data_IF_648229200818
#
_entry.id   IF_648229200818
#
_cell.length_a   1.000
_cell.length_b   1.000
_cell.length_c   1.000
_cell.angle_alpha   90.00
_cell.angle_beta   90.00
_cell.angle_gamma   90.00
#
_symmetry.space_group_name_H-M   'P 1'
#
loop_
_entity.id
_entity.type
_entity.pdbx_description
1 polymer ?
#
# COMPACT_ATOMS: atom_id res chain seq x y z
N UNK A 1 70.99 -8.16 17.05
CA UNK A 1 69.34 -8.20 17.26
C UNK A 1 68.88 -6.99 16.44
N UNK A 2 68.32 -7.26 14.98
CA UNK A 2 67.22 -6.65 14.42
C UNK A 2 66.12 -7.69 13.68
N UNK A 3 65.40 -6.81 14.67
CA UNK A 3 63.93 -8.11 14.19
C UNK A 3 63.29 -7.70 12.47
N UNK A 4 63.05 -8.07 11.62
CA UNK A 4 62.38 -8.30 10.82
C UNK A 4 61.04 -8.83 10.84
N UNK A 5 60.45 -7.86 10.81
CA UNK A 5 59.01 -7.60 10.78
C UNK A 5 58.41 -7.81 9.22
N UNK A 6 57.75 -8.74 8.81
CA UNK A 6 57.33 -9.29 7.27
C UNK A 6 55.56 -8.84 7.63
N UNK A 7 55.26 -7.79 6.90
CA UNK A 7 54.13 -7.36 6.26
C UNK A 7 53.55 -8.18 5.42
N UNK A 8 52.94 -8.82 5.64
CA UNK A 8 52.22 -9.29 4.17
C UNK A 8 50.99 -8.76 3.80
N UNK A 9 50.93 -8.39 2.99
CA UNK A 9 50.07 -7.38 2.08
C UNK A 9 48.90 -7.91 1.28
N UNK A 10 47.83 -8.42 1.90
CA UNK A 10 46.57 -9.71 1.37
C UNK A 10 45.88 -8.27 0.30
N UNK A 11 45.75 -8.96 -0.90
CA UNK A 11 45.42 -8.28 -1.69
C UNK A 11 43.90 -9.11 -2.15
N UNK A 12 42.58 -8.24 -1.50
CA UNK A 12 41.46 -8.95 -1.56
C UNK A 12 41.10 -8.35 -3.22
N UNK A 13 40.95 -9.22 -4.21
CA UNK A 13 40.11 -8.97 -5.48
C UNK A 13 38.78 -8.94 -5.57
N UNK A 14 38.48 -7.41 -5.39
CA UNK A 14 37.47 -7.44 -5.39
C UNK A 14 36.11 -7.53 -7.23
N UNK A 15 35.69 -9.19 -7.47
CA UNK A 15 35.19 -9.41 -8.25
C UNK A 15 33.61 -8.40 -8.58
N UNK A 16 33.71 -7.60 -9.41
CA UNK A 16 32.83 -6.24 -10.00
C UNK A 16 31.99 -7.17 -10.85
N UNK A 17 30.60 -7.39 -10.21
CA UNK A 17 29.69 -8.18 -10.53
C UNK A 17 29.80 -7.47 -12.00
N UNK A 18 29.37 -8.78 -12.83
CA UNK A 18 29.42 -8.54 -14.53
C UNK A 18 27.75 -7.81 -14.43
N UNK A 19 28.03 -6.72 -14.71
CA UNK A 19 26.54 -5.87 -14.65
C UNK A 19 25.91 -6.55 -16.03
N UNK A 20 24.77 -7.08 -15.80
CA UNK A 20 23.93 -7.72 -17.27
C UNK A 20 24.00 -6.99 -18.50
N UNK A 21 24.57 -7.59 -19.41
CA UNK A 21 24.22 -6.49 -20.58
C UNK A 21 23.12 -6.50 -20.89
N UNK A 22 22.56 -5.67 -21.38
CA UNK A 22 20.70 -5.52 -21.54
C UNK A 22 20.90 -6.03 -23.29
N UNK A 23 20.62 -7.35 -23.08
CA UNK A 23 19.83 -7.87 -24.71
C UNK A 23 18.31 -7.21 -25.28
N UNK A 24 18.88 -6.50 -26.37
CA UNK A 24 17.60 -6.59 -26.42
C UNK A 24 16.58 -7.24 -27.22
N UNK A 25 17.32 -8.25 -27.03
CA UNK A 25 16.45 -9.65 -28.06
C UNK A 25 16.36 -10.55 -26.71
N UNK A 26 16.09 -10.62 -25.60
CA UNK A 26 15.65 -11.51 -24.29
C UNK A 26 14.29 -10.81 -24.10
N UNK A 27 13.59 -11.72 -24.62
CA UNK A 27 12.04 -11.78 -24.17
C UNK A 27 11.58 -11.46 -22.96
N UNK A 28 12.31 -10.69 -22.02
CA UNK A 28 12.15 -10.61 -20.66
C UNK A 28 11.93 -9.23 -20.58
N UNK A 29 11.88 -8.41 -22.08
CA UNK A 29 10.62 -6.83 -22.20
C UNK A 29 9.65 -7.42 -21.79
N UNK A 30 8.84 -6.76 -20.95
CA UNK A 30 7.79 -6.97 -20.16
C UNK A 30 7.34 -7.67 -18.65
N UNK A 31 8.70 -8.41 -18.11
CA UNK A 31 8.50 -8.70 -16.57
C UNK A 31 8.93 -7.71 -15.63
N UNK A 32 8.44 -7.12 -14.83
CA UNK A 32 9.24 -6.50 -14.09
C UNK A 32 10.20 -6.76 -12.85
N UNK A 33 10.81 -6.27 -12.94
CA UNK A 33 12.40 -6.79 -11.94
C UNK A 33 11.53 -5.76 -10.38
N UNK A 34 11.60 -6.59 -9.43
CA UNK A 34 11.01 -6.29 -8.10
C UNK A 34 11.78 -5.45 -7.55
N UNK A 35 13.40 -5.57 -7.93
CA UNK A 35 14.55 -5.25 -7.14
C UNK A 35 14.89 -3.69 -8.12
N UNK A 36 14.58 -3.33 -9.19
CA UNK A 36 14.51 -1.83 -10.25
C UNK A 36 13.33 -1.24 -9.93
N UNK A 37 12.09 -2.09 -9.65
CA UNK A 37 10.80 -1.30 -9.53
C UNK A 37 11.35 -0.40 -8.54
N UNK A 38 10.70 0.78 -8.49
CA UNK A 38 10.23 1.60 -7.64
C UNK A 38 9.16 2.36 -7.11
N UNK A 39 8.83 2.29 -5.96
CA UNK A 39 7.64 3.54 -5.33
C UNK A 39 8.49 4.33 -4.54
N UNK A 40 7.54 5.27 -4.83
CA UNK A 40 7.27 7.11 -4.06
C UNK A 40 6.09 6.92 -3.35
N UNK A 41 5.66 6.90 -2.18
CA UNK A 41 4.92 7.61 -1.54
C UNK A 41 4.66 8.95 -0.50
N UNK A 42 4.14 9.46 -1.19
CA UNK A 42 3.93 11.52 -1.27
C UNK A 42 3.97 11.29 0.48
N UNK A 43 3.26 10.68 1.73
CA UNK A 43 3.17 10.61 2.89
C UNK A 43 4.17 9.64 3.81
N UNK A 44 5.27 10.11 3.37
CA UNK A 44 6.22 9.69 3.86
C UNK A 44 7.31 10.28 5.16
N UNK A 45 6.80 11.62 4.75
CA UNK A 45 7.44 12.28 5.88
C UNK A 45 7.18 12.77 6.96
N UNK A 46 5.40 12.24 7.16
CA UNK A 46 4.59 12.36 8.07
C UNK A 46 4.35 11.79 8.86
N UNK A 47 4.34 10.59 9.19
CA UNK A 47 3.77 8.98 9.59
C UNK A 47 2.73 8.31 8.72
N UNK A 48 1.83 7.67 9.61
CA UNK A 48 1.07 6.85 8.73
C UNK A 48 0.16 7.72 8.31
N UNK A 49 -0.04 6.96 7.15
CA UNK A 49 -1.47 7.81 6.98
C UNK A 49 -2.41 6.90 6.92
N UNK A 50 -3.86 6.89 7.11
CA UNK A 50 -4.75 6.26 7.30
C UNK A 50 -6.11 6.14 5.78
N UNK A 51 -6.26 5.46 5.04
CA UNK A 51 -7.14 5.46 4.02
C UNK A 51 -9.21 5.08 4.53
N UNK A 52 -9.48 5.78 4.58
CA UNK A 52 -11.15 5.57 4.98
C UNK A 52 -11.53 4.56 3.30
N UNK A 53 -11.50 3.16 3.38
CA UNK A 53 -12.21 2.48 2.52
C UNK A 53 -13.22 1.80 2.40
N UNK A 54 -14.21 1.69 1.65
CA UNK A 54 -15.65 1.61 1.16
C UNK A 54 -16.20 0.77 0.56
N UNK A 55 -16.79 -0.54 0.62
CA UNK A 55 -16.87 -1.47 -0.76
C UNK A 55 -17.54 -1.47 -1.47
N UNK A 56 -17.82 0.00 -2.00
CA UNK A 56 -18.38 -0.12 -2.91
C UNK A 56 -17.65 1.25 -3.97
N UNK A 57 -16.33 1.81 -3.06
CA UNK A 57 -15.51 2.69 -3.86
C UNK A 57 -15.69 4.54 -3.49
N UNK A 58 -17.12 4.36 -2.61
CA UNK A 58 -17.54 5.61 -2.67
C UNK A 58 -16.80 6.45 -1.43
N UNK A 59 -15.36 5.96 -0.83
CA UNK A 59 -14.74 6.58 -0.03
C UNK A 59 -14.08 7.56 -0.89
N UNK A 60 -13.22 8.17 0.59
CA UNK A 60 -12.11 9.10 0.03
C UNK A 60 -10.93 8.84 -0.73
N UNK A 61 -10.22 9.84 -1.71
CA UNK A 61 -9.46 9.82 -2.84
C UNK A 61 -8.01 9.04 -1.98
N UNK A 62 -7.22 9.18 -2.72
CA UNK A 62 -5.87 9.05 -1.69
C UNK A 62 -5.41 10.04 -1.14
N UNK A 63 -5.29 11.33 -2.05
CA UNK A 63 -4.93 12.74 -1.51
C UNK A 63 -5.98 13.54 -0.42
N UNK A 64 -6.93 12.59 0.07
CA UNK A 64 -7.85 12.68 1.37
C UNK A 64 -7.53 11.97 2.30
N UNK A 65 -6.37 11.12 2.06
CA UNK A 65 -6.23 10.31 3.21
C UNK A 65 -5.96 11.05 5.00
N UNK A 66 -5.95 10.56 5.69
CA UNK A 66 -5.83 11.24 7.00
C UNK A 66 -4.74 10.75 8.24
N UNK A 67 -4.07 11.58 8.72
CA UNK A 67 -2.95 11.01 9.52
C UNK A 67 -3.80 10.72 11.36
N UNK A 68 -2.79 10.22 12.45
CA UNK A 68 -3.86 9.81 13.10
C UNK A 68 -4.16 11.23 14.35
N UNK A 69 -3.97 12.23 14.00
CA UNK A 69 -4.35 13.48 14.39
C UNK A 69 -5.74 13.96 13.49
N UNK A 70 -6.38 13.30 12.46
CA UNK A 70 -7.69 13.28 11.57
C UNK A 70 -6.76 14.66 10.74
N UNK A 71 -5.59 14.97 10.42
CA UNK A 71 -5.16 15.64 9.72
C UNK A 71 -5.20 15.43 7.82
N UNK A 72 -5.59 15.85 7.52
CA UNK A 72 -5.30 14.96 5.70
C UNK A 72 -3.90 15.17 5.15
N UNK A 73 -3.85 14.51 4.29
CA UNK A 73 -2.44 14.25 3.82
C UNK A 73 -2.76 13.42 2.23
N UNK A 74 -1.72 13.45 1.82
CA UNK A 74 -1.36 13.06 0.64
C UNK A 74 -0.86 11.81 0.68
N UNK A 75 -1.75 10.49 0.23
CA UNK A 75 -1.61 9.25 0.69
C UNK A 75 -0.96 8.38 -0.84
N UNK A 76 -0.77 9.43 -1.84
CA UNK A 76 -0.44 8.89 -3.39
C UNK A 76 0.44 8.43 -2.94
N UNK A 77 0.21 6.56 -4.23
CA UNK A 77 1.06 6.15 -4.46
C UNK A 77 2.10 6.07 -5.77
N UNK A 78 3.06 6.18 -6.07
CA UNK A 78 3.83 6.60 -7.34
C UNK A 78 4.63 5.10 -7.49
N UNK A 79 4.05 4.20 -8.66
CA UNK A 79 5.28 3.15 -9.07
C UNK A 79 5.78 3.55 -10.24
N UNK A 80 6.90 3.09 -10.65
CA UNK A 80 7.72 3.07 -11.17
C UNK A 80 8.58 1.28 -11.86
N UNK A 81 7.42 0.48 -12.85
CA UNK A 81 8.00 -0.75 -13.03
C UNK A 81 9.32 -0.55 -14.08
N UNK A 82 10.28 -1.39 -13.34
CA UNK A 82 11.39 -1.20 -14.36
C UNK A 82 12.25 -2.27 -14.16
N UNK A 83 13.02 -2.61 -14.98
CA UNK A 83 14.25 -3.97 -14.95
C UNK A 83 15.42 -3.79 -14.95
N UNK A 84 16.50 -4.26 -15.48
CA UNK A 84 18.16 -3.46 -15.71
C UNK A 84 18.45 -2.69 -16.80
N UNK A 85 17.29 -3.30 -17.71
CA UNK A 85 17.12 -2.89 -18.99
C UNK A 85 16.54 -1.29 -19.61
N UNK A 86 15.55 -0.83 -18.57
CA UNK A 86 14.99 0.33 -18.83
C UNK A 86 13.45 -0.07 -17.95
N UNK A 87 12.23 0.81 -18.26
CA UNK A 87 11.19 0.50 -17.66
C UNK A 87 10.25 -0.04 -18.59
N UNK A 88 9.07 -0.50 -17.72
CA UNK A 88 8.28 -1.52 -18.21
C UNK A 88 7.08 -0.86 -18.65
N UNK A 89 6.66 -0.93 -20.21
CA UNK A 89 5.33 0.17 -20.35
C UNK A 89 4.62 -1.14 -20.76
N UNK A 90 3.04 -0.51 -20.33
CA UNK A 90 1.54 -1.51 -21.07
C UNK A 90 1.66 -2.40 -20.25
N UNK A 91 2.17 -2.47 -18.95
CA UNK A 91 2.08 -3.87 -18.11
C UNK A 91 0.28 -3.37 -17.35
N UNK A 92 0.03 -4.46 -17.71
CA UNK A 92 -1.55 -4.45 -17.00
C UNK A 92 -1.58 -4.06 -15.54
N UNK A 93 -2.58 -3.33 -15.16
CA UNK A 93 -2.89 -3.16 -13.95
C UNK A 93 -3.34 -4.06 -12.88
N UNK A 94 -4.25 -5.16 -13.38
CA UNK A 94 -4.83 -6.20 -12.49
C UNK A 94 -3.66 -7.34 -11.83
N UNK A 95 -2.48 -6.97 -12.78
CA UNK A 95 -1.39 -7.78 -12.03
C UNK A 95 -0.55 -7.16 -10.89
N UNK A 96 -1.07 -6.07 -10.12
CA UNK A 96 -0.69 -4.83 -9.11
C UNK A 96 -1.98 -4.49 -8.55
N UNK A 97 -1.27 -4.89 -7.38
CA UNK A 97 -2.70 -4.52 -6.04
C UNK A 97 -1.70 -4.13 -4.83
N UNK A 98 -2.17 -3.47 -3.80
CA UNK A 98 -1.99 -3.29 -2.84
C UNK A 98 -2.60 -4.29 -1.34
N UNK A 99 -2.11 -5.03 -0.68
CA UNK A 99 -2.08 -5.70 0.19
C UNK A 99 -1.67 -5.14 1.25
N UNK A 100 -2.67 -5.69 2.26
CA UNK A 100 -2.11 -5.09 3.88
C UNK A 100 -1.83 -6.35 4.54
N UNK A 101 -0.60 -5.79 5.70
CA UNK A 101 -0.22 -7.59 6.29
C UNK A 101 -0.73 -7.41 7.79
N UNK A 102 -1.53 -6.50 8.01
CA UNK A 102 -2.52 -6.43 9.44
C UNK A 102 -4.11 -6.79 9.80
N UNK A 103 -4.92 -6.80 10.88
CA UNK A 103 -5.54 -6.39 10.86
C UNK A 103 -7.02 -7.60 10.32
N UNK A 104 -7.97 -6.62 10.18
CA UNK A 104 -9.05 -7.34 9.54
C UNK A 104 -9.21 -7.10 8.22
N UNK A 105 -8.49 -6.77 7.27
CA UNK A 105 -8.66 -5.46 6.00
C UNK A 105 -9.15 -6.64 5.05
N UNK A 106 -10.09 -6.40 4.14
CA UNK A 106 -10.31 -7.64 3.24
C UNK A 106 -10.88 -6.37 1.72
N UNK A 107 -9.60 -6.83 0.85
CA UNK A 107 -10.33 -5.98 -0.53
C UNK A 107 -11.53 -7.01 -0.93
N UNK A 108 -11.81 -6.04 -1.94
CA UNK A 108 -13.22 -6.28 -2.84
C UNK A 108 -12.00 -7.31 -4.31
N UNK A 109 -12.60 -8.09 -4.90
CA UNK A 109 -12.26 -8.55 -6.34
C UNK A 109 -11.56 -7.45 -7.13
N UNK A 110 -10.18 -7.20 -7.57
CA UNK A 110 -9.94 -6.25 -8.19
C UNK A 110 -10.33 -4.59 -7.07
N UNK A 111 -10.23 -4.91 -6.11
CA UNK A 111 -10.82 -3.43 -5.07
C UNK A 111 -9.48 -3.18 -4.88
N UNK A 112 -8.44 -3.16 -5.14
CA UNK A 112 -7.07 -2.75 -4.47
C UNK A 112 -5.62 -2.61 -5.37
N UNK A 113 -6.50 -3.29 -6.77
CA UNK A 113 -5.81 -2.42 -8.02
C UNK A 113 -5.02 -1.13 -8.58
N UNK A 114 -3.96 -1.42 -9.29
CA UNK A 114 -3.62 0.26 -9.14
C UNK A 114 -4.30 0.42 -10.55
N UNK A 115 -4.22 2.14 -10.46
CA UNK A 115 -5.80 2.91 -11.33
C UNK A 115 -5.63 2.50 -12.62
N UNK A 116 -4.38 2.31 -13.29
CA UNK A 116 -4.29 2.13 -15.02
C UNK A 116 -3.20 1.67 -14.95
N UNK A 117 -2.84 0.58 -16.41
CA UNK A 117 -1.36 0.46 -16.90
C UNK A 117 -0.57 1.49 -16.66
N UNK A 118 0.66 0.39 -16.60
CA UNK A 118 2.35 1.62 -17.10
C UNK A 118 1.71 1.98 -18.16
N UNK A 119 2.09 3.30 -17.67
CA UNK A 119 2.82 4.51 -19.29
C UNK A 119 3.84 3.82 -20.22
N UNK A 120 4.33 5.46 -20.60
CA UNK A 120 5.03 4.91 -21.91
C UNK A 120 6.78 4.50 -20.78
N UNK A 121 6.65 5.35 -19.34
CA UNK A 121 7.61 5.71 -18.47
C UNK A 121 7.58 4.65 -17.87
N UNK A 122 6.50 3.82 -17.90
CA UNK A 122 6.86 2.34 -16.52
C UNK A 122 6.11 3.31 -15.04
N UNK A 123 5.51 4.04 -15.49
CA UNK A 123 4.52 4.75 -14.50
C UNK A 123 3.44 4.61 -14.01
N UNK A 124 2.71 4.09 -13.22
CA UNK A 124 1.66 4.15 -12.58
C UNK A 124 1.20 4.42 -10.75
N UNK A 125 -0.50 4.89 -10.52
CA UNK A 125 -0.64 5.26 -9.43
C UNK A 125 -1.73 4.43 -8.87
N UNK A 126 -1.90 5.13 -7.49
CA UNK A 126 -2.94 4.83 -6.82
C UNK A 126 -3.46 6.30 -6.66
N UNK A 127 -4.55 6.67 -7.14
CA UNK A 127 -5.24 7.88 -6.58
C UNK A 127 -6.73 7.64 -6.56
N UNK A 128 -7.18 6.96 -7.01
CA UNK A 128 -8.72 6.55 -6.45
C UNK A 128 -9.16 6.07 -5.42
N UNK A 129 -10.22 5.87 -4.62
CA UNK A 129 -10.67 5.33 -4.03
C UNK A 129 -10.43 3.92 -4.35
N UNK A 130 -10.14 2.83 -2.91
CA UNK A 130 -10.38 1.64 -2.86
C UNK A 130 -11.56 0.83 -2.42
N UNK A 131 -11.74 -0.24 -3.37
CA UNK A 131 -12.86 -1.18 -2.99
C UNK A 131 -12.29 -2.40 -2.26
N UNK A 132 -12.56 -1.64 -0.58
CA UNK A 132 -12.66 -2.93 0.32
C UNK A 132 -13.36 -2.31 1.74
N UNK A 133 -13.55 -3.62 2.53
CA UNK A 133 -13.49 -3.70 3.72
C UNK A 133 -12.78 -3.96 5.28
N UNK A 134 -13.42 -3.99 5.88
CA UNK A 134 -12.23 -4.10 7.51
C UNK A 134 -11.65 -3.27 7.78
N UNK A 135 -10.71 -3.32 8.45
CA UNK A 135 -9.32 -2.40 9.27
C UNK A 135 -8.03 -2.96 9.19
N UNK A 136 -7.17 -2.25 8.93
CA UNK A 136 -6.09 -2.78 9.35
C UNK A 136 -4.94 -1.84 9.96
N UNK A 137 -4.20 -1.36 11.14
CA UNK A 137 -3.46 -0.68 11.67
C UNK A 137 -1.93 -1.22 10.90
N UNK A 138 -2.23 -2.28 9.98
CA UNK A 138 -0.65 -2.70 9.77
C UNK A 138 -0.24 -2.13 8.36
N UNK A 139 1.16 -2.33 8.05
CA UNK A 139 1.58 -1.98 7.01
C UNK A 139 0.95 -2.56 5.87
N UNK A 140 1.52 -1.46 4.48
CA UNK A 140 0.96 -1.67 3.46
C UNK A 140 2.19 -1.94 2.78
N UNK A 141 1.76 -3.53 1.66
CA UNK A 141 3.01 -3.77 0.48
C UNK A 141 2.19 -3.43 -0.62
N UNK A 142 2.99 -3.24 -1.53
CA UNK A 142 3.01 -3.38 -2.94
C UNK A 142 3.08 -4.87 -3.27
N UNK A 143 2.01 -5.32 -4.03
CA UNK A 143 2.32 -6.86 -4.71
C UNK A 143 2.19 -6.85 -6.58
N UNK A 144 3.37 -7.20 -7.55
CA UNK A 144 3.17 -7.44 -8.22
C UNK A 144 3.87 -8.64 -8.97
N UNK A 145 2.42 -9.22 -9.74
CA UNK A 145 2.40 -10.71 -10.25
C UNK A 145 2.56 -11.80 -8.75
N UNK A 146 1.68 -11.49 -7.87
CA UNK A 146 1.82 -11.97 -6.52
C UNK A 146 3.33 -12.27 -5.63
N UNK A 147 3.85 -11.34 -6.06
CA UNK A 147 5.30 -11.17 -5.57
C UNK A 147 5.30 -9.59 -4.71
N UNK A 148 5.56 -9.69 -3.31
CA UNK A 148 5.90 -8.38 -2.87
C UNK A 148 7.29 -7.48 -2.86
N UNK A 149 7.00 -6.39 -3.76
CA UNK A 149 8.19 -5.70 -4.07
C UNK A 149 8.98 -5.14 -2.80
N UNK A 150 10.16 -5.97 -3.65
CA UNK A 150 11.44 -5.70 -2.66
C UNK A 150 12.45 -4.31 -2.07
N UNK A 151 12.08 -3.47 -3.17
CA UNK A 151 12.82 -1.99 -2.84
C UNK A 151 12.21 -1.43 -1.78
N UNK A 152 11.15 -1.71 -1.59
CA UNK A 152 10.50 -0.66 -0.22
C UNK A 152 10.10 -2.15 0.31
N UNK A 153 10.42 -1.70 2.28
CA UNK A 153 9.93 -2.66 3.00
C UNK A 153 8.55 -2.73 3.46
N UNK A 154 7.77 -1.60 3.22
CA UNK A 154 6.56 -1.23 4.03
C UNK A 154 6.29 0.25 3.46
N UNK A 155 5.01 0.06 3.13
CA UNK A 155 4.30 1.26 2.76
C UNK A 155 3.63 1.41 4.46
N UNK A 156 3.75 3.04 5.28
CA UNK A 156 2.79 3.21 6.78
C UNK A 156 1.64 3.96 6.22
N UNK A 157 0.92 2.75 5.92
CA UNK A 157 -0.95 3.21 5.25
C UNK A 157 -1.72 2.31 5.62
N UNK A 158 -2.02 2.48 6.51
CA UNK A 158 -4.08 1.93 7.31
C UNK A 158 -5.17 2.02 6.33
N UNK A 159 -5.60 0.65 6.64
CA UNK A 159 -6.87 1.11 6.22
C UNK A 159 -8.13 0.87 7.39
N UNK A 160 -9.05 2.07 7.42
CA UNK A 160 -10.05 1.68 8.13
C UNK A 160 -11.37 1.99 7.13
N UNK A 161 -12.35 0.92 7.58
CA UNK A 161 -13.87 0.92 6.73
C UNK A 161 -15.16 1.17 7.88
N UNK A 162 -16.22 1.25 7.32
CA UNK A 162 -17.82 1.28 7.76
C UNK A 162 -17.96 -0.33 7.67
N UNK A 163 -17.29 -0.99 6.98
CA UNK A 163 -18.01 -2.50 6.85
C UNK A 163 -17.12 -2.75 8.40
N UNK A 164 -17.55 -2.73 9.56
CA UNK A 164 -16.67 -3.56 10.74
C UNK A 164 -16.00 -4.90 11.05
N UNK A 165 -16.84 -5.57 10.07
CA UNK A 165 -16.78 -7.14 10.22
C UNK A 165 -16.27 -7.74 8.96
N UNK A 166 -16.06 -6.84 7.82
CA UNK A 166 -15.31 -7.09 6.90
C UNK A 166 -15.60 -8.08 5.84
N UNK A 167 -17.23 -8.16 6.02
CA UNK A 167 -18.02 -8.99 5.13
C UNK A 167 -18.33 -8.98 3.91
N UNK A 168 -17.93 -7.46 3.32
CA UNK A 168 -17.57 -6.84 2.31
C UNK A 168 -19.14 -5.95 2.27
N UNK A 169 -20.21 -5.80 3.33
CA UNK A 169 -21.06 -5.13 2.96
C UNK A 169 -21.23 -4.02 4.58
N UNK A 170 -21.29 -2.64 3.99
CA UNK A 170 -21.69 -1.84 5.21
C UNK A 170 -23.31 -2.45 5.43
N UNK A 171 -23.40 -2.74 6.48
CA UNK A 171 -25.13 -3.22 6.73
C UNK A 171 -25.47 -2.64 8.43
N UNK A 172 -26.45 -3.15 8.85
CA UNK A 172 -27.13 -3.48 10.60
C UNK A 172 -26.32 -3.74 11.39
N UNK A 173 -25.46 -5.11 10.60
CA UNK A 173 -24.56 -6.28 11.28
C UNK A 173 -23.13 -5.26 11.83
N UNK A 174 -22.99 -3.91 11.42
CA UNK A 174 -21.79 -3.23 11.56
C UNK A 174 -22.18 -2.19 12.55
N UNK A 175 -22.99 -1.82 12.78
CA UNK A 175 -23.81 -1.16 13.89
C UNK A 175 -23.56 -1.51 15.20
N UNK A 176 -24.15 -2.76 15.90
CA UNK A 176 -23.26 -3.81 17.23
C UNK A 176 -21.62 -3.24 17.35
N UNK A 177 -21.42 -3.45 16.50
CA UNK A 177 -19.63 -3.78 16.92
C UNK A 177 -19.56 -2.10 16.91
N UNK A 178 -19.71 -1.04 15.90
CA UNK A 178 -19.39 0.23 16.32
C UNK A 178 -19.80 0.60 17.65
N UNK A 179 -21.13 0.53 18.06
CA UNK A 179 -21.68 0.51 19.34
C UNK A 179 -20.80 0.18 20.57
N UNK A 180 -20.85 -1.40 20.34
CA UNK A 180 -19.30 -1.58 21.16
C UNK A 180 -18.06 -1.04 21.25
N UNK A 181 -17.03 -0.68 20.75
CA UNK A 181 -16.31 0.28 20.41
C UNK A 181 -16.38 2.00 21.29
N UNK A 182 -17.49 2.40 20.32
CA UNK A 182 -18.07 3.81 21.00
C UNK A 182 -17.96 3.92 22.46
N UNK A 183 -18.49 2.69 23.37
CA UNK A 183 -18.45 3.02 24.63
C UNK A 183 -17.58 1.89 25.57
N UNK A 184 -16.30 1.22 25.11
CA UNK A 184 -15.44 0.29 25.06
C UNK A 184 -14.34 1.13 25.14
N UNK A 185 -13.01 0.43 24.98
CA UNK A 185 -11.65 0.52 24.79
C UNK A 185 -11.76 1.29 23.52
N UNK A 186 -10.66 2.54 23.17
CA UNK A 186 -10.39 2.33 21.86
C UNK A 186 -10.25 1.36 20.91
N UNK A 187 -10.68 1.74 19.87
CA UNK A 187 -10.96 0.31 18.83
C UNK A 187 -10.59 1.39 17.58
N UNK A 188 -9.12 1.14 16.85
CA UNK A 188 -8.94 1.71 15.47
C UNK A 188 -10.03 1.55 14.69
N UNK A 189 -10.60 0.05 14.21
CA UNK A 189 -11.88 -0.13 13.76
C UNK A 189 -13.15 1.00 13.70
N UNK A 190 -13.38 1.58 14.86
CA UNK A 190 -14.41 2.07 14.84
C UNK A 190 -14.08 3.39 14.56
N UNK A 191 -13.01 4.43 14.61
CA UNK A 191 -12.36 5.54 14.36
C UNK A 191 -12.33 6.00 12.94
N UNK A 192 -13.42 6.33 12.71
CA UNK A 192 -13.42 6.20 10.93
C UNK A 192 -12.94 7.61 10.57
N UNK A 193 -12.75 8.68 11.55
CA UNK A 193 -12.33 9.85 11.26
C UNK A 193 -10.21 9.57 11.33
N UNK A 194 -10.17 8.86 11.70
CA UNK A 194 -8.83 8.61 11.91
C UNK A 194 -7.94 9.71 13.28
N UNK A 195 -8.97 10.34 13.84
CA UNK A 195 -8.27 11.50 14.42
C UNK A 195 -7.94 10.78 16.46
N UNK A 196 -8.16 9.67 16.43
CA UNK A 196 -7.64 9.25 17.75
C UNK A 196 -8.63 9.18 18.97
N UNK A 197 -9.64 9.52 18.30
CA UNK A 197 -11.44 9.28 18.85
C UNK A 197 -12.41 8.61 18.35
N UNK A 198 -12.94 7.91 19.43
CA UNK A 198 -14.40 7.39 18.68
C UNK A 198 -15.47 8.17 19.05
N UNK A 199 -16.34 8.94 18.84
CA UNK A 199 -17.38 9.93 18.93
C UNK A 199 -18.79 10.02 17.58
N UNK A 200 -18.93 11.03 17.85
CA UNK A 200 -20.50 11.36 16.82
C UNK A 200 -19.84 11.79 15.58
N UNK A 201 -19.06 11.92 15.48
CA UNK A 201 -18.17 12.44 14.41
C UNK A 201 -17.76 11.43 13.54
N UNK A 202 -17.48 10.24 13.67
CA UNK A 202 -17.49 8.73 12.76
C UNK A 202 -19.08 8.52 12.79
N UNK A 203 -19.98 8.44 12.89
CA UNK A 203 -21.54 8.28 13.10
C UNK A 203 -22.01 8.53 11.37
N UNK A 204 -21.91 10.15 10.82
CA UNK A 204 -22.35 10.07 9.62
C UNK A 204 -21.39 9.43 8.67
N UNK A 205 -19.78 9.37 8.52
CA UNK A 205 -19.48 8.21 7.90
C UNK A 205 -19.83 7.05 7.68
N UNK A 206 -20.18 6.05 8.92
CA UNK A 206 -20.38 5.09 9.12
C UNK A 206 -22.43 5.18 8.20
N UNK A 207 -22.88 6.16 8.45
CA UNK A 207 -24.39 6.01 8.21
C UNK A 207 -24.05 6.38 6.66
N UNK A 208 -23.58 7.69 6.00
CA UNK A 208 -23.14 7.61 4.64
C UNK A 208 -23.01 6.57 3.16
N UNK A 209 -22.35 5.81 4.75
CA UNK A 209 -21.91 4.11 3.06
C UNK A 209 -22.83 2.99 3.45
N UNK A 210 -23.92 3.36 4.48
CA UNK A 210 -24.77 2.33 4.51
C UNK A 210 -25.30 1.55 3.85
N UNK A 211 -25.48 0.33 3.18
CA UNK A 211 -25.56 -0.25 2.11
C UNK A 211 -24.82 -0.65 0.90
N UNK A 212 -24.21 0.20 1.17
CA UNK A 212 -22.17 -0.17 0.41
C UNK A 212 -21.66 -1.64 0.12
N UNK A 213 -21.54 -1.93 -0.76
CA UNK A 213 -21.07 -3.77 -1.47
C UNK A 213 -19.78 -3.36 -2.05
N UNK A 214 -19.20 -4.50 -2.45
CA UNK A 214 -18.55 -4.36 -2.76
C UNK A 214 -18.93 -5.22 -4.57
N UNK A 215 -18.36 -4.50 -6.23
CA UNK A 215 -19.35 -4.61 -7.40
C UNK A 215 -18.38 -6.31 -7.50
#
# INVERSE_FOLDING_TARGET
MWNRIATTLMFVAFATPAIAECDPNDPVTGVPDLSYSVVVWNAAAGGPATLLVVPDGSGPSFTQARRPDGTPVDATIELTLATPCGTVAHFPREDIWLESTGGSFVACLGGTIVDVDTDASGLMRWVLPLHAGGNSPGPCVVVINGAPLYTMTTLDLHFNSPDLNGDRVVSLTDIPLFAAAYYGAYAFAADLHADGHIDLADIPLLARSMGAHCP
#
